data_IF_415166526569
#
_entry.id   IF_415166526569
#
_cell.length_a   1.000
_cell.length_b   1.000
_cell.length_c   1.000
_cell.angle_alpha   90.00
_cell.angle_beta   90.00
_cell.angle_gamma   90.00
#
_symmetry.space_group_name_H-M   'P 1'
#
loop_
_entity.id
_entity.type
_entity.pdbx_description
1 polymer ?
#
# COMPACT_ATOMS: atom_id res chain seq x y z
N UNK A 1 -29.30 14.03 -17.79
CA UNK A 1 -29.10 13.77 -16.49
C UNK A 1 -27.32 13.54 -16.58
N UNK A 2 -26.64 14.73 -16.18
CA UNK A 2 -25.49 14.53 -16.53
C UNK A 2 -24.65 13.67 -15.09
N UNK A 3 -24.14 12.69 -15.52
CA UNK A 3 -23.41 11.78 -13.87
C UNK A 3 -22.44 12.92 -13.76
N UNK A 4 -22.14 13.12 -12.99
CA UNK A 4 -21.23 14.35 -12.30
C UNK A 4 -20.57 13.00 -11.27
N UNK A 5 -19.69 12.50 -11.85
CA UNK A 5 -18.44 11.48 -11.50
C UNK A 5 -18.04 12.04 -10.62
N UNK A 6 -18.14 12.22 -9.06
CA UNK A 6 -17.30 12.46 -8.26
C UNK A 6 -15.97 11.88 -8.47
N UNK A 7 -15.15 12.93 -8.44
CA UNK A 7 -13.40 12.48 -8.53
C UNK A 7 -13.00 11.94 -7.63
N UNK A 8 -12.73 10.82 -7.17
CA UNK A 8 -12.52 9.93 -6.35
C UNK A 8 -10.97 10.25 -5.50
N UNK A 9 -11.70 10.84 -4.44
CA UNK A 9 -10.42 11.49 -3.01
C UNK A 9 -9.00 11.11 -3.16
N UNK A 10 -9.56 9.60 -3.00
CA UNK A 10 -8.70 8.65 -3.03
C UNK A 10 -8.57 7.39 -3.97
N UNK A 11 -7.24 7.21 -4.34
CA UNK A 11 -6.62 6.04 -5.35
C UNK A 11 -5.76 5.07 -4.55
N UNK A 12 -6.27 3.82 -4.60
CA UNK A 12 -4.94 2.47 -4.25
C UNK A 12 -4.67 2.29 -5.62
N UNK A 13 -3.66 1.85 -5.48
CA UNK A 13 -2.63 1.69 -6.37
C UNK A 13 -2.06 -0.03 -5.72
N UNK A 14 -2.21 -0.90 -6.44
CA UNK A 14 -1.60 -2.55 -6.06
C UNK A 14 -0.65 -2.81 -7.47
N UNK A 15 0.39 -3.02 -6.91
CA UNK A 15 1.55 -3.43 -7.47
C UNK A 15 2.22 -4.75 -7.20
N UNK A 16 1.67 -5.56 -8.08
CA UNK A 16 2.12 -7.44 -7.43
C UNK A 16 3.05 -8.35 -9.34
N UNK A 17 4.18 -7.94 -8.92
CA UNK A 17 4.91 -8.47 -10.15
C UNK A 17 4.66 -7.75 -10.98
N UNK A 18 4.41 -8.32 -12.36
CA UNK A 18 4.10 -7.00 -13.15
C UNK A 18 2.65 -6.52 -13.81
N UNK A 19 2.14 -6.86 -12.66
CA UNK A 19 0.46 -6.88 -12.33
C UNK A 19 0.41 -5.35 -11.42
N UNK A 20 -0.25 -4.95 -12.39
CA UNK A 20 -0.61 -3.55 -11.55
C UNK A 20 -2.34 -3.18 -11.44
N UNK A 21 -2.90 -2.99 -10.36
CA UNK A 21 -4.39 -2.62 -10.59
C UNK A 21 -4.71 -1.65 -10.34
N UNK A 22 -5.79 -0.65 -9.86
CA UNK A 22 -6.31 0.70 -9.40
C UNK A 22 -7.78 0.73 -8.84
N UNK A 23 -7.83 0.69 -7.68
CA UNK A 23 -9.38 1.19 -6.97
C UNK A 23 -9.36 2.51 -7.05
N UNK A 24 -10.81 2.86 -6.81
CA UNK A 24 -10.92 4.35 -6.33
C UNK A 24 -12.12 4.28 -5.11
N UNK A 25 -12.16 5.19 -4.35
CA UNK A 25 -12.80 5.79 -3.44
C UNK A 25 -12.84 6.79 -2.79
N UNK A 26 -13.95 7.51 -2.62
CA UNK A 26 -14.40 8.16 -1.74
C UNK A 26 -14.07 9.28 -0.45
N UNK A 27 -13.34 8.13 0.69
CA UNK A 27 -13.42 8.61 1.77
C UNK A 27 -11.82 7.29 2.22
N UNK A 28 -11.13 8.26 3.15
CA UNK A 28 -9.87 7.38 3.52
C UNK A 28 -10.04 5.84 4.00
N UNK A 29 -11.36 5.88 4.72
CA UNK A 29 -11.81 4.43 5.31
C UNK A 29 -12.04 3.51 4.72
N UNK A 30 -12.31 3.46 3.54
CA UNK A 30 -13.07 2.88 2.44
C UNK A 30 -11.65 2.62 1.69
N UNK A 31 -10.61 3.55 1.93
CA UNK A 31 -9.32 3.26 0.63
C UNK A 31 -9.00 2.22 1.70
N UNK A 32 -8.61 2.32 2.78
CA UNK A 32 -7.60 1.70 3.86
C UNK A 32 -8.12 0.16 4.19
N UNK A 33 -9.69 0.32 4.15
CA UNK A 33 -10.26 -1.12 4.26
C UNK A 33 -9.56 -2.13 2.77
N UNK A 34 -10.00 -1.15 1.82
CA UNK A 34 -9.70 -1.55 0.18
C UNK A 34 -8.14 -2.22 0.86
N UNK A 35 -7.69 -1.34 0.50
CA UNK A 35 -5.64 -1.69 1.09
C UNK A 35 -5.03 -3.16 2.00
N UNK A 36 -6.10 -2.73 3.26
CA UNK A 36 -6.50 -4.45 4.06
C UNK A 36 -6.51 -5.63 3.22
N UNK A 37 -7.95 -5.59 2.50
CA UNK A 37 -8.16 -6.73 1.71
C UNK A 37 -7.26 -7.03 0.90
N UNK A 38 -6.85 -6.28 -0.07
CA UNK A 38 -5.54 -6.37 -1.00
C UNK A 38 -4.48 -6.77 -0.74
N UNK A 39 -3.90 -6.24 0.64
CA UNK A 39 -2.77 -7.10 1.10
C UNK A 39 -2.97 -7.93 1.63
N UNK A 40 -3.88 -8.96 2.35
CA UNK A 40 -4.04 -10.35 2.82
C UNK A 40 -4.48 -10.83 1.24
N UNK A 41 -5.23 -10.48 0.47
CA UNK A 41 -4.92 -11.66 -0.64
C UNK A 41 -3.71 -11.71 -1.55
N UNK A 42 -2.56 -10.56 -1.07
CA UNK A 42 -1.20 -10.98 -1.47
C UNK A 42 -1.01 -11.97 -0.60
N UNK A 43 -1.01 -11.83 0.54
CA UNK A 43 -0.14 -12.43 1.63
C UNK A 43 -0.81 -14.42 1.83
N UNK A 44 -2.12 -14.34 1.31
CA UNK A 44 -2.61 -16.01 1.14
C UNK A 44 -2.74 -15.96 0.03
N UNK A 45 -2.12 -15.60 -0.96
CA UNK A 45 -1.34 -15.88 -2.54
C UNK A 45 -0.62 -17.10 -1.93
N UNK A 46 0.16 -17.69 -3.33
CA UNK A 46 1.29 -18.41 -3.25
C UNK A 46 2.49 -17.20 -3.11
N UNK A 47 3.40 -17.75 -1.58
CA UNK A 47 4.60 -16.81 -1.79
C UNK A 47 5.47 -16.70 -2.86
N UNK A 48 6.29 -15.28 -3.11
CA UNK A 48 6.61 -15.26 -4.07
C UNK A 48 8.41 -16.28 -4.46
N UNK A 49 8.56 -17.07 -5.47
CA UNK A 49 9.39 -17.49 -5.76
C UNK A 49 10.77 -16.64 -5.54
N UNK A 50 11.71 -17.31 -4.77
CA UNK A 50 12.99 -16.73 -4.59
C UNK A 50 13.83 -16.85 -5.84
N UNK A 51 14.07 -15.24 -6.58
CA UNK A 51 14.89 -15.42 -7.88
C UNK A 51 16.41 -14.69 -7.16
N UNK A 52 17.44 -15.40 -7.86
CA UNK A 52 18.65 -14.97 -8.24
C UNK A 52 19.00 -14.33 -9.20
N UNK A 53 19.20 -12.74 -8.97
CA UNK A 53 19.83 -11.98 -9.68
C UNK A 53 21.18 -11.47 -9.33
N UNK A 54 22.20 -11.66 -9.44
CA UNK A 54 23.40 -11.42 -8.99
C UNK A 54 23.73 -11.03 -7.82
N UNK A 55 22.66 -11.42 -6.53
CA UNK A 55 23.13 -11.36 -5.02
C UNK A 55 22.05 -12.32 -4.66
N UNK A 56 21.74 -13.06 -3.63
CA UNK A 56 20.81 -13.80 -2.91
C UNK A 56 20.16 -12.77 -1.99
N UNK A 57 19.12 -12.28 -2.16
CA UNK A 57 18.18 -11.15 -1.44
C UNK A 57 17.11 -12.02 -0.76
N UNK A 58 17.06 -12.28 0.64
CA UNK A 58 16.21 -13.52 1.16
C UNK A 58 14.73 -12.87 0.84
N UNK A 59 13.63 -13.79 1.43
CA UNK A 59 12.31 -13.36 0.78
C UNK A 59 11.81 -11.83 1.88
N UNK A 60 12.78 -11.86 2.99
CA UNK A 60 12.25 -10.58 3.71
C UNK A 60 12.93 -9.22 3.16
N UNK A 61 14.08 -9.39 2.49
CA UNK A 61 14.41 -8.37 1.96
C UNK A 61 14.15 -7.76 0.32
N UNK A 62 12.60 -8.99 -0.02
CA UNK A 62 12.11 -8.25 -1.15
C UNK A 62 10.35 -7.86 -0.79
N UNK A 63 10.01 -7.01 -1.68
CA UNK A 63 8.31 -6.81 -1.47
C UNK A 63 7.98 -7.36 -2.43
N UNK A 64 7.25 -8.74 -2.41
CA UNK A 64 5.78 -9.35 -2.96
C UNK A 64 5.12 -8.37 -3.44
N UNK A 65 4.59 -7.61 -2.94
CA UNK A 65 3.67 -6.70 -3.40
C UNK A 65 3.63 -5.22 -2.92
N UNK A 66 3.87 -3.98 -3.04
CA UNK A 66 3.40 -2.74 -3.29
C UNK A 66 1.76 -1.94 -3.23
N UNK A 67 1.59 -1.26 -2.17
CA UNK A 67 0.21 -0.92 -2.57
C UNK A 67 0.08 0.28 -1.82
N UNK A 68 -0.57 1.73 -2.78
CA UNK A 68 -0.17 2.69 -2.18
C UNK A 68 -1.83 3.43 -2.05
N UNK A 69 -1.89 4.17 -1.63
CA UNK A 69 -3.39 5.16 -1.31
C UNK A 69 -2.35 6.37 -1.97
N UNK A 70 -2.96 7.09 -2.70
CA UNK A 70 -2.83 8.55 -3.39
C UNK A 70 -4.31 9.28 -2.51
N UNK A 71 -4.15 10.64 -2.62
CA UNK A 71 -5.02 11.77 -2.22
C UNK A 71 -5.52 12.47 -2.89
N UNK A 72 -4.79 11.87 -4.48
CA UNK A 72 -5.39 13.21 -5.81
C UNK A 72 -5.10 14.49 -5.95
N UNK A 73 -4.61 15.25 -5.04
CA UNK A 73 -4.67 16.75 -5.09
C UNK A 73 -3.31 17.04 -5.49
N UNK A 74 -3.00 18.24 -5.47
CA UNK A 74 -1.70 19.21 -5.82
C UNK A 74 -0.54 19.07 -4.92
N UNK A 75 -0.97 18.55 -3.75
CA UNK A 75 -0.27 18.25 -2.26
C UNK A 75 -0.32 16.82 -2.58
N UNK A 76 0.83 16.23 -3.05
CA UNK A 76 1.43 14.81 -3.12
C UNK A 76 2.07 14.36 -1.72
N UNK A 77 1.66 14.96 -0.93
CA UNK A 77 2.15 14.91 0.38
C UNK A 77 2.07 14.00 1.12
N UNK A 78 0.72 13.74 1.15
CA UNK A 78 -0.42 12.64 1.80
C UNK A 78 -0.37 11.42 1.29
N UNK A 79 0.96 10.93 0.25
CA UNK A 79 0.33 9.73 0.06
C UNK A 79 1.07 8.64 1.03
N UNK A 80 0.82 7.53 0.83
CA UNK A 80 1.35 6.08 1.78
C UNK A 80 0.72 4.90 1.76
N UNK A 81 1.33 4.07 2.31
CA UNK A 81 1.07 2.51 1.95
C UNK A 81 1.11 1.69 3.05
N UNK A 82 1.73 0.21 2.06
CA UNK A 82 2.28 -1.20 2.85
C UNK A 82 2.99 -1.81 1.78
N UNK A 83 4.27 -1.93 1.88
CA UNK A 83 4.36 -3.28 1.46
C UNK A 83 4.32 -4.73 2.03
N UNK A 84 4.16 -5.84 1.49
CA UNK A 84 3.98 -6.78 1.54
C UNK A 84 5.24 -7.56 0.92
N UNK A 85 6.10 -8.60 2.46
CA UNK A 85 7.20 -8.76 2.02
C UNK A 85 6.81 -10.50 1.38
N UNK A 86 7.95 -10.24 0.76
CA UNK A 86 7.98 -11.81 0.71
C UNK A 86 7.99 -12.80 1.39
N UNK A 87 8.14 -12.87 2.58
CA UNK A 87 7.65 -13.75 4.13
C UNK A 87 6.46 -13.36 4.64
N UNK A 88 5.16 -12.51 3.85
CA UNK A 88 4.12 -11.77 4.27
C UNK A 88 4.37 -11.11 5.12
N UNK A 89 5.46 -9.76 5.69
CA UNK A 89 5.58 -9.13 6.68
C UNK A 89 5.09 -7.86 6.07
N UNK A 90 4.07 -6.68 6.72
CA UNK A 90 3.84 -5.99 6.52
C UNK A 90 4.47 -5.03 6.81
N UNK A 91 5.07 -4.09 5.86
CA UNK A 91 6.07 -2.43 6.17
C UNK A 91 4.98 -1.15 5.94
N UNK A 92 4.54 -0.32 6.82
CA UNK A 92 4.07 0.69 6.39
C UNK A 92 5.22 1.87 5.84
N UNK A 93 4.45 2.63 5.06
CA UNK A 93 5.41 3.98 4.70
C UNK A 93 4.52 5.14 4.55
N UNK A 94 5.17 6.51 4.17
CA UNK A 94 4.28 7.07 4.30
C UNK A 94 5.41 8.40 3.18
N UNK A 95 5.04 8.59 2.20
CA UNK A 95 5.56 9.61 1.40
C UNK A 95 5.83 8.66 -0.34
N UNK A 96 5.34 9.58 -1.39
CA UNK A 96 5.49 9.25 -2.60
C UNK A 96 6.55 9.42 -3.51
N UNK A 97 7.47 10.47 -3.38
CA UNK A 97 8.41 10.27 -4.15
C UNK A 97 9.93 10.11 -2.73
N UNK A 98 9.80 10.73 -1.86
CA UNK A 98 10.40 10.24 -0.59
C UNK A 98 9.79 9.20 0.39
N UNK A 99 10.01 8.16 0.23
CA UNK A 99 9.46 7.16 1.57
C UNK A 99 10.23 6.68 2.88
N UNK A 100 9.48 7.27 3.75
CA UNK A 100 9.74 6.72 5.38
C UNK A 100 9.18 6.04 5.55
N UNK A 101 9.77 4.82 6.08
CA UNK A 101 8.84 3.80 7.23
C UNK A 101 8.43 4.76 7.83
N UNK A 102 6.81 3.77 8.22
CA UNK A 102 6.43 4.40 9.63
C UNK A 102 6.35 3.21 10.58
N UNK A 103 7.10 3.11 12.20
CA UNK A 103 7.50 2.45 12.94
C UNK A 103 5.83 2.61 13.51
N UNK A 104 5.38 1.46 13.90
CA UNK A 104 4.14 1.30 15.07
C UNK A 104 4.40 2.07 15.90
N UNK A 105 3.30 2.53 16.60
CA UNK A 105 3.08 2.57 18.31
C UNK A 105 2.50 1.86 19.28
N UNK A 106 3.54 1.06 20.24
CA UNK A 106 2.64 0.46 21.08
C UNK A 106 1.88 -0.63 20.08
N UNK A 107 0.78 -1.29 20.23
CA UNK A 107 0.22 -2.45 19.63
C UNK A 107 -0.70 -1.93 18.41
N UNK A 108 -0.36 -0.98 17.40
CA UNK A 108 -0.56 -0.95 16.18
C UNK A 108 -0.29 -1.48 15.01
N UNK A 109 -1.32 -1.86 14.30
CA UNK A 109 -0.96 -2.37 13.05
C UNK A 109 -0.40 -1.70 12.32
N UNK A 110 0.26 -1.70 11.05
CA UNK A 110 0.52 -1.21 10.14
C UNK A 110 -0.34 -0.05 8.96
N UNK A 111 -1.80 -0.97 8.94
CA UNK A 111 -2.44 0.24 8.65
C UNK A 111 -3.17 1.24 10.21
N UNK A 112 -2.70 0.73 10.99
CA UNK A 112 -3.29 1.93 11.97
C UNK A 112 -2.33 2.89 12.18
N UNK A 113 -0.80 2.69 11.73
CA UNK A 113 0.17 3.29 11.39
C UNK A 113 -0.04 4.58 10.14
N UNK A 114 -0.42 3.68 9.31
CA UNK A 114 -0.80 4.58 7.96
C UNK A 114 -1.92 5.40 8.40
N UNK A 115 -3.23 5.11 8.49
CA UNK A 115 -4.00 5.87 8.87
C UNK A 115 -3.93 6.87 9.59
N UNK A 116 -3.20 6.85 10.92
CA UNK A 116 -2.77 8.10 11.64
C UNK A 116 -1.86 8.93 11.08
N UNK A 117 -1.27 8.72 9.69
CA UNK A 117 -0.33 9.63 8.97
C UNK A 117 -1.17 10.19 7.89
N UNK A 118 -2.45 9.65 7.10
CA UNK A 118 -3.32 9.87 6.14
C UNK A 118 -4.25 10.89 6.63
N UNK A 119 -4.83 10.24 8.06
CA UNK A 119 -5.83 11.39 8.32
C UNK A 119 -5.19 12.44 9.08
N UNK A 120 -3.97 12.78 9.57
CA UNK A 120 -3.78 14.23 10.44
C UNK A 120 -3.77 15.19 9.11
#
# INVERSE_FOLDING_TARGET
MVRVTREARYRLTVRHGAKVSRDEFDDLDAALAGLRRRAQEVRDGEPLPAVSMLRKFGPAERVAARLEISTGGWLRGSDGGVDVMGDGKLIAFAGGIRRRTLEPRGEESPFDALRRELGG
#
